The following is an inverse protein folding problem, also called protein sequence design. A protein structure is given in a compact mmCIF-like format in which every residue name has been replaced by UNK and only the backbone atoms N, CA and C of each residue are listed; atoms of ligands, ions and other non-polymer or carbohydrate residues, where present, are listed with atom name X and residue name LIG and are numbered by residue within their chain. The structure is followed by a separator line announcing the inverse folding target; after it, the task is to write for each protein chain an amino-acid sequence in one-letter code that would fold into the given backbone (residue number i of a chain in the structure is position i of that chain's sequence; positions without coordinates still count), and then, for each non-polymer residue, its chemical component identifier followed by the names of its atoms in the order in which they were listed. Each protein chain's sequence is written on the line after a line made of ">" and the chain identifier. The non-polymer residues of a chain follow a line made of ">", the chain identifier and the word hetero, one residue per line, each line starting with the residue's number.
data_IF_459182727260
#
_entry.id   IF_459182727260
#
_cell.length_a   1.000
_cell.length_b   1.000
_cell.length_c   1.000
_cell.angle_alpha   90.00
_cell.angle_beta   90.00
_cell.angle_gamma   90.00
#
_symmetry.space_group_name_H-M   'P 1'
#
loop_
_entity.id
_entity.type
_entity.pdbx_description
1 polymer ?
#
# COMPACT_ATOMS: atom_id res chain seq x y z
N UNK A 1 -23.48 -29.65 10.77
CA UNK A 1 -22.94 -29.54 11.82
C UNK A 1 -21.56 -29.16 10.65
N UNK A 2 -20.83 -29.98 9.88
CA UNK A 2 -19.66 -30.03 9.52
C UNK A 2 -19.45 -27.98 8.64
N UNK A 3 -20.15 -27.93 8.10
CA UNK A 3 -20.12 -26.48 7.46
C UNK A 3 -19.90 -25.32 8.78
N UNK A 4 -20.56 -25.59 9.80
CA UNK A 4 -20.13 -24.65 10.74
C UNK A 4 -18.32 -24.70 11.26
N UNK A 5 -17.98 -25.89 11.56
CA UNK A 5 -16.75 -26.17 12.33
C UNK A 5 -15.75 -26.15 11.07
N UNK A 6 -15.85 -25.83 9.77
CA UNK A 6 -15.55 -25.80 8.78
C UNK A 6 -15.10 -23.85 8.84
N UNK A 7 -16.16 -23.21 8.79
CA UNK A 7 -16.00 -21.56 8.71
C UNK A 7 -15.30 -21.20 10.22
N UNK A 8 -15.57 -21.88 11.02
CA UNK A 8 -15.46 -21.02 12.42
C UNK A 8 -13.81 -21.55 12.12
N UNK A 9 -13.08 -22.06 11.61
CA UNK A 9 -11.43 -22.60 11.52
C UNK A 9 -11.22 -21.68 10.56
N UNK A 10 -11.70 -21.20 9.42
CA UNK A 10 -11.27 -19.88 8.38
C UNK A 10 -11.49 -19.12 8.85
N UNK A 11 -12.19 -18.83 10.16
CA UNK A 11 -12.44 -17.24 10.79
C UNK A 11 -11.22 -17.44 11.48
N UNK A 12 -10.95 -18.29 12.22
CA UNK A 12 -9.85 -18.01 13.10
C UNK A 12 -8.47 -17.60 12.63
N UNK A 13 -8.42 -18.70 11.57
CA UNK A 13 -7.16 -18.71 10.37
C UNK A 13 -6.58 -17.16 10.21
N UNK A 14 -8.28 -16.42 9.52
CA UNK A 14 -8.59 -15.18 8.92
C UNK A 14 -7.70 -14.26 10.06
N UNK A 15 -8.10 -14.40 11.22
CA UNK A 15 -8.03 -13.54 12.35
C UNK A 15 -6.42 -13.57 12.59
N UNK A 16 -6.14 -15.01 13.03
CA UNK A 16 -4.54 -15.09 13.25
C UNK A 16 -3.66 -14.50 12.40
N UNK A 17 -3.83 -14.47 10.96
CA UNK A 17 -3.09 -13.97 9.61
C UNK A 17 -2.78 -12.57 10.23
N UNK A 18 -3.97 -11.95 10.18
CA UNK A 18 -4.04 -10.70 10.42
C UNK A 18 -3.09 -10.51 11.22
N UNK A 19 -3.65 -10.40 12.62
CA UNK A 19 -3.03 -10.18 14.11
C UNK A 19 -1.17 -10.70 13.59
N UNK A 20 -0.79 -11.25 12.92
CA UNK A 20 0.35 -11.94 12.59
C UNK A 20 0.90 -10.97 11.97
N UNK A 21 0.42 -10.48 10.72
CA UNK A 21 0.86 -9.45 9.89
C UNK A 21 1.03 -7.84 10.17
N UNK A 22 0.36 -7.75 11.97
CA UNK A 22 0.77 -6.50 11.97
C UNK A 22 1.21 -6.26 13.51
N UNK A 23 1.69 -7.51 13.79
CA UNK A 23 3.02 -7.81 14.46
C UNK A 23 4.07 -6.34 14.61
N UNK A 24 4.28 -6.12 15.54
CA UNK A 24 5.32 -4.59 16.09
C UNK A 24 6.74 -5.37 15.31
N UNK A 25 6.95 -6.37 15.72
CA UNK A 25 8.51 -6.21 15.15
C UNK A 25 8.74 -7.07 13.57
N UNK A 26 7.21 -7.23 12.95
CA UNK A 26 7.13 -7.64 11.92
C UNK A 26 6.98 -6.08 10.62
N UNK A 27 6.34 -5.47 11.04
CA UNK A 27 6.06 -4.21 10.61
C UNK A 27 7.21 -3.28 10.71
N UNK A 28 8.31 -3.29 12.00
CA UNK A 28 8.94 -2.13 11.97
C UNK A 28 9.99 -3.04 10.60
N UNK A 29 10.54 -4.49 10.97
CA UNK A 29 11.17 -4.99 9.75
C UNK A 29 10.66 -4.99 8.26
N UNK A 30 9.48 -5.10 8.02
CA UNK A 30 9.21 -4.84 6.89
C UNK A 30 9.21 -3.40 6.12
N UNK A 31 8.65 -2.13 7.50
CA UNK A 31 8.65 -0.91 7.09
C UNK A 31 10.34 -0.21 7.35
N UNK A 32 11.30 -0.91 7.60
CA UNK A 32 12.48 -0.39 7.29
C UNK A 32 12.89 -1.09 6.08
N UNK A 33 12.87 -2.09 5.79
CA UNK A 33 12.91 -2.24 4.21
C UNK A 33 12.18 -1.88 3.36
N UNK A 34 11.04 -1.49 3.04
CA UNK A 34 10.49 -0.53 2.31
C UNK A 34 10.76 0.44 2.19
N UNK A 35 11.49 1.48 3.22
CA UNK A 35 11.81 2.90 3.25
C UNK A 35 13.19 2.72 2.71
N UNK A 36 14.12 1.54 3.38
CA UNK A 36 15.33 1.48 2.27
C UNK A 36 15.47 1.04 0.82
N UNK A 37 14.60 0.17 0.01
CA UNK A 37 14.26 -0.54 -0.76
C UNK A 37 13.64 0.85 -1.72
N UNK A 38 13.08 1.92 -1.31
CA UNK A 38 12.29 2.71 -2.01
C UNK A 38 13.20 4.06 -2.31
N UNK A 39 13.57 4.09 -1.35
CA UNK A 39 14.62 5.13 -1.32
C UNK A 39 15.97 4.96 -2.22
N UNK A 40 16.45 3.82 -2.26
CA UNK A 40 17.85 3.20 -2.73
C UNK A 40 17.62 3.24 -4.65
N UNK A 41 15.74 2.41 -4.77
CA UNK A 41 15.39 2.10 -6.21
C UNK A 41 14.75 2.59 -6.73
N UNK A 42 13.62 3.78 -6.02
CA UNK A 42 12.71 3.82 -6.39
C UNK A 42 12.64 5.40 -7.01
N UNK A 43 12.92 6.37 -5.77
CA UNK A 43 12.96 7.48 -5.76
C UNK A 43 13.82 8.40 -6.83
N UNK A 44 15.07 7.58 -6.81
CA UNK A 44 16.21 8.02 -7.56
C UNK A 44 15.75 8.36 -9.30
N UNK A 45 14.31 7.05 -9.50
CA UNK A 45 14.02 6.81 -10.73
C UNK A 45 12.84 8.06 -10.96
N UNK A 46 12.36 8.87 -10.13
CA UNK A 46 11.06 9.37 -10.08
C UNK A 46 9.81 8.57 -9.74
N UNK A 47 9.76 7.70 -9.91
CA UNK A 47 8.61 6.69 -9.71
C UNK A 47 8.12 6.96 -8.68
N UNK A 48 6.66 6.22 -8.13
CA UNK A 48 5.92 5.97 -6.98
C UNK A 48 5.87 4.54 -6.82
N UNK A 49 5.25 4.25 -5.49
CA UNK A 49 4.80 2.77 -4.87
C UNK A 49 3.54 3.13 -4.22
N UNK A 50 2.94 2.07 -3.84
CA UNK A 50 2.21 1.70 -3.20
C UNK A 50 2.51 0.69 -2.04
N UNK A 51 1.86 0.88 -0.89
CA UNK A 51 2.22 -0.45 0.72
C UNK A 51 0.81 -0.61 0.50
N UNK A 52 0.43 -2.09 0.44
CA UNK A 52 -1.03 -2.75 0.59
C UNK A 52 -0.59 -3.47 1.87
N UNK A 53 -1.77 -2.72 2.61
CA UNK A 53 -1.53 -3.43 3.84
C UNK A 53 -2.98 -4.28 4.21
N UNK A 54 -3.19 -5.05 5.52
CA UNK A 54 -3.78 -6.08 5.73
C UNK A 54 -4.92 -4.98 5.67
N UNK A 55 -4.83 -4.52 6.81
CA UNK A 55 -6.10 -3.09 7.01
C UNK A 55 -5.60 -1.67 7.35
N UNK A 56 -7.01 -1.05 8.01
CA UNK A 56 -6.54 0.41 8.23
C UNK A 56 -5.21 0.51 9.32
N UNK A 57 -5.52 -0.28 10.33
CA UNK A 57 -4.77 -0.59 11.37
C UNK A 57 -3.04 -0.90 11.17
N UNK A 58 -2.88 -1.91 10.17
CA UNK A 58 -1.64 -1.86 9.67
C UNK A 58 -1.41 -0.82 8.87
N UNK A 59 -2.00 -0.06 8.36
CA UNK A 59 -1.26 1.38 7.14
C UNK A 59 -1.23 2.36 8.66
N UNK A 60 -2.01 2.63 9.46
CA UNK A 60 -1.28 3.41 10.03
C UNK A 60 -0.10 2.82 11.16
N UNK A 61 0.40 1.86 11.20
CA UNK A 61 1.63 1.22 11.82
C UNK A 61 2.56 1.31 10.49
N UNK A 62 2.56 0.95 9.51
CA UNK A 62 3.50 1.25 8.57
C UNK A 62 3.65 2.83 8.28
N UNK A 63 3.08 3.82 8.48
CA UNK A 63 3.07 5.30 8.19
C UNK A 63 3.56 5.53 9.37
N UNK A 64 3.95 4.92 10.26
CA UNK A 64 4.62 5.29 11.78
C UNK A 64 6.07 5.05 11.24
N UNK A 65 6.15 3.61 10.77
CA UNK A 65 7.25 2.73 10.87
C UNK A 65 8.24 3.99 9.64
N UNK A 66 7.63 4.02 8.25
CA UNK A 66 8.34 4.86 7.35
C UNK A 66 8.55 5.94 7.81
N UNK A 67 7.80 7.06 8.50
CA UNK A 67 8.25 8.27 9.10
C UNK A 67 9.33 8.33 9.73
N UNK A 68 10.21 7.15 10.46
CA UNK A 68 11.62 7.30 10.77
C UNK A 68 12.51 7.18 10.35
N UNK A 69 12.11 6.66 9.08
CA UNK A 69 13.28 6.66 7.72
C UNK A 69 13.13 7.48 6.51
N UNK A 70 11.97 8.54 6.28
CA UNK A 70 11.92 9.20 5.22
C UNK A 70 10.94 10.38 5.65
N UNK A 71 11.25 11.55 4.44
CA UNK A 71 10.54 12.83 5.24
C UNK A 71 8.67 12.31 5.38
N UNK A 72 8.45 12.98 6.28
CA UNK A 72 6.64 13.14 6.41
C UNK A 72 6.10 12.87 5.27
N UNK A 73 6.22 13.71 4.84
CA UNK A 73 5.38 14.00 3.48
C UNK A 73 5.51 13.33 2.43
N UNK A 74 6.41 12.25 2.33
CA UNK A 74 6.65 11.14 1.15
C UNK A 74 5.89 10.19 1.35
N UNK A 75 5.29 9.79 2.64
CA UNK A 75 3.98 8.96 2.51
C UNK A 75 2.71 9.30 2.96
N UNK A 76 1.56 8.90 2.73
CA UNK A 76 0.39 9.27 3.21
C UNK A 76 -0.36 7.88 3.10
N UNK A 77 -1.43 8.15 4.09
CA UNK A 77 -2.41 6.94 4.21
C UNK A 77 -3.67 7.50 3.63
N UNK A 78 -4.72 6.08 2.87
CA UNK A 78 -5.55 6.53 2.29
C UNK A 78 -6.58 5.58 2.63
N UNK A 79 -7.01 5.66 3.31
CA UNK A 79 -8.36 4.70 4.23
C UNK A 79 -9.45 5.27 4.14
N UNK A 80 -10.96 4.65 4.25
CA UNK A 80 -12.06 5.10 4.26
C UNK A 80 -12.08 4.97 5.91
N UNK A 81 -12.70 6.38 6.84
CA UNK A 81 -12.93 6.67 8.06
C UNK A 81 -14.06 6.16 8.43
N UNK A 82 -13.89 5.95 9.73
CA UNK A 82 -15.62 6.17 10.39
C UNK A 82 -15.67 5.99 12.09
N UNK A 83 -16.56 6.33 12.11
CA UNK A 83 -17.13 7.17 13.60
C UNK A 83 -16.25 6.64 14.69
N UNK A 84 -16.31 5.37 14.68
CA UNK A 84 -15.48 4.67 15.93
C UNK A 84 -13.94 4.44 16.13
N UNK A 85 -13.63 4.75 15.20
CA UNK A 85 -12.27 4.85 14.65
C UNK A 85 -10.98 5.31 16.10
N UNK A 86 -9.83 4.51 16.16
CA UNK A 86 -9.29 4.60 17.44
C UNK A 86 -8.52 5.70 16.94
N UNK A 87 -7.80 6.42 18.26
CA UNK A 87 -6.96 7.65 17.79
C UNK A 87 -6.10 7.52 17.34
N UNK A 88 -5.25 6.34 17.10
CA UNK A 88 -4.00 5.68 15.97
C UNK A 88 -4.65 5.82 14.63
N UNK A 89 -6.09 5.68 13.81
CA UNK A 89 -6.95 6.20 12.75
C UNK A 89 -7.13 7.17 12.41
N UNK A 90 -7.39 8.11 13.50
CA UNK A 90 -7.87 9.16 13.65
C UNK A 90 -6.68 10.06 13.43
N UNK A 91 -5.66 9.90 13.18
CA UNK A 91 -4.44 10.54 13.61
C UNK A 91 -3.93 11.05 11.84
N UNK A 92 -4.43 9.86 11.07
CA UNK A 92 -3.89 9.45 9.69
C UNK A 92 -4.99 10.11 8.92
N UNK A 93 -6.18 10.28 9.68
CA UNK A 93 -7.70 10.29 8.54
C UNK A 93 -7.87 11.54 7.93
N UNK A 94 -7.84 11.47 6.67
CA UNK A 94 -8.40 12.84 5.80
C UNK A 94 -9.83 12.58 5.46
N UNK A 95 -10.15 14.14 5.51
CA UNK A 95 -11.45 14.58 4.96
C UNK A 95 -11.05 14.39 3.27
N UNK A 96 -12.40 14.32 2.75
CA UNK A 96 -12.86 13.92 1.06
C UNK A 96 -11.88 14.81 0.38
N UNK A 97 -11.45 16.34 0.93
CA UNK A 97 -10.97 17.53 -0.18
C UNK A 97 -9.59 16.65 0.11
N UNK A 98 -9.45 16.89 1.58
CA UNK A 98 -7.95 16.13 1.36
C UNK A 98 -7.30 15.03 0.74
N UNK A 99 -8.09 14.16 0.51
CA UNK A 99 -7.97 12.72 -0.22
C UNK A 99 -7.78 13.31 -1.86
N UNK A 100 -8.75 13.55 -2.01
CA UNK A 100 -8.58 13.86 -3.57
C UNK A 100 -7.39 14.94 -4.07
N UNK A 101 -6.82 15.79 -2.80
CA UNK A 101 -5.26 16.61 -2.98
C UNK A 101 -4.63 15.73 -3.18
N UNK A 102 -4.19 14.81 -2.04
CA UNK A 102 -3.37 13.71 -2.59
C UNK A 102 -3.56 12.88 -3.60
N UNK A 103 -4.60 12.46 -4.19
CA UNK A 103 -4.75 11.38 -4.97
C UNK A 103 -4.43 12.54 -6.54
N UNK A 104 -4.57 13.90 -6.78
CA UNK A 104 -4.07 13.77 -7.60
C UNK A 104 -2.50 14.57 -7.81
N UNK A 105 -2.00 14.89 -6.58
CA UNK A 105 -0.29 15.01 -6.73
C UNK A 105 -0.16 13.86 -6.36
N UNK A 106 -0.29 12.74 -6.06
CA UNK A 106 0.67 11.42 -5.87
C UNK A 106 0.30 11.42 -7.83
N UNK A 107 -0.65 11.06 -8.67
CA UNK A 107 -0.61 11.15 -9.75
C UNK A 107 0.40 11.82 -10.77
N UNK A 108 1.18 13.37 -10.29
CA UNK A 108 1.64 13.94 -10.99
C UNK A 108 2.94 13.38 -10.68
N UNK A 109 4.08 13.85 -11.84
CA UNK A 109 5.20 13.90 -11.73
C UNK A 109 6.05 14.73 -10.44
N UNK A 110 7.12 14.16 -9.41
CA UNK A 110 7.71 14.70 -8.89
C UNK A 110 6.85 15.31 -7.91
N UNK A 111 6.83 15.71 -7.10
CA UNK A 111 6.31 16.32 -5.67
C UNK A 111 6.18 15.15 -4.93
N UNK A 112 4.94 15.30 -3.75
CA UNK A 112 4.71 14.67 -2.29
C UNK A 112 3.06 14.40 -2.61
N UNK A 113 2.44 13.25 -2.12
CA UNK A 113 3.22 12.13 -1.75
C UNK A 113 4.33 11.18 -2.91
N UNK A 114 5.00 10.13 -2.49
CA UNK A 114 5.54 9.31 -3.33
C UNK A 114 5.45 8.18 -3.18
N UNK A 115 4.82 7.82 -1.81
CA UNK A 115 4.21 6.14 -1.56
C UNK A 115 2.18 6.82 -0.57
N UNK A 116 1.86 5.99 -1.67
CA UNK A 116 0.49 6.01 -0.83
C UNK A 116 -0.03 4.61 0.08
N UNK A 117 0.08 4.64 1.34
CA UNK A 117 -0.47 3.48 2.05
C UNK A 117 -1.53 3.18 1.68
N UNK A 118 -2.13 1.88 1.42
CA UNK A 118 -3.50 1.28 1.24
C UNK A 118 -4.11 -0.03 1.69
N UNK A 119 -5.19 0.00 1.83
CA UNK A 119 -6.06 -1.33 2.24
C UNK A 119 -6.24 -2.03 0.82
N UNK A 120 -7.78 -1.64 0.58
CA UNK A 120 -8.26 -1.78 -1.10
C UNK A 120 -8.47 -0.83 -1.90
N UNK A 121 -8.80 -0.03 -1.35
CA UNK A 121 -9.10 1.42 -1.43
C UNK A 121 -7.74 2.31 -2.72
N UNK A 122 -8.36 2.67 -3.70
CA UNK A 122 -7.17 2.88 -4.93
C UNK A 122 -6.72 1.68 -5.67
N UNK A 123 -6.80 0.88 -5.11
CA UNK A 123 -6.82 -0.64 -6.06
C UNK A 123 -7.26 -0.82 -7.22
N UNK A 124 -9.09 -0.65 -7.23
CA UNK A 124 -9.76 -0.35 -7.94
C UNK A 124 -9.85 1.49 -8.31
N UNK A 125 -10.17 1.55 -9.94
CA UNK A 125 -11.20 2.79 -9.99
C UNK A 125 -10.47 3.87 -10.22
N UNK A 126 -8.47 3.80 -9.10
CA UNK A 126 -7.69 5.16 -9.47
C UNK A 126 -6.58 4.54 -10.09
N UNK A 127 -5.74 5.87 -11.24
CA UNK A 127 -5.25 5.77 -12.16
C UNK A 127 -4.25 6.30 -11.87
N UNK A 128 -3.27 6.25 -11.43
CA UNK A 128 -1.48 6.58 -11.49
C UNK A 128 -0.45 5.71 -12.36
N UNK A 129 -0.82 5.86 -13.45
CA UNK A 129 0.65 5.30 -14.32
C UNK A 129 2.05 4.98 -13.85
N UNK A 130 1.99 6.34 -13.11
CA UNK A 130 3.66 6.72 -12.83
C UNK A 130 3.95 5.97 -11.21
N UNK A 131 2.96 5.00 -10.90
CA UNK A 131 2.88 4.06 -10.15
C UNK A 131 4.09 2.85 -10.43
N UNK A 132 5.27 2.65 -9.96
CA UNK A 132 6.13 1.76 -10.40
C UNK A 132 5.91 0.33 -9.84
N UNK A 133 6.20 0.98 -8.19
CA UNK A 133 6.36 -0.34 -7.35
C UNK A 133 5.05 -0.32 -6.54
N UNK A 134 5.31 -2.04 -6.39
CA UNK A 134 4.18 -2.07 -5.04
C UNK A 134 4.32 -3.15 -4.27
N UNK A 135 4.47 -2.60 -3.01
CA UNK A 135 4.66 -3.82 -1.56
C UNK A 135 3.07 -4.33 -0.87
N UNK A 136 3.56 -5.47 -1.87
CA UNK A 136 2.41 -6.00 -0.90
C UNK A 136 2.41 -6.99 0.20
N UNK A 137 1.70 -6.47 1.25
CA UNK A 137 1.03 -6.87 2.71
C UNK A 137 0.55 -7.17 3.07
N UNK A 138 -0.78 -7.80 2.25
CA UNK A 138 -1.85 -8.59 2.26
C UNK A 138 -2.38 -9.67 1.15
N UNK A 139 -2.77 -10.71 1.99
CA UNK A 139 -3.23 -11.87 1.14
C UNK A 139 -4.26 -11.52 0.43
N UNK A 140 -4.25 -11.54 -1.22
CA UNK A 140 -4.63 -11.63 -2.30
C UNK A 140 -4.65 -12.49 -2.99
N UNK A 141 -6.09 -12.76 -4.02
CA UNK A 141 -6.71 -14.28 -4.68
C UNK A 141 -7.21 -13.63 -6.05
N UNK A 142 -6.63 -14.54 -6.97
CA UNK A 142 -7.55 -14.45 -8.33
C UNK A 142 -7.98 -12.89 -8.83
N UNK A 143 -8.79 -12.83 -9.03
CA UNK A 143 -9.32 -10.96 -10.01
C UNK A 143 -8.76 -9.75 -9.20
N UNK A 144 -8.91 -9.68 -7.52
CA UNK A 144 -8.25 -8.74 -6.96
C UNK A 144 -6.91 -8.75 -6.94
N UNK A 145 -5.83 -9.83 -7.48
CA UNK A 145 -4.62 -9.93 -7.32
C UNK A 145 -3.93 -9.24 -8.37
N UNK A 146 -4.93 -10.05 -9.78
CA UNK A 146 -4.64 -9.45 -10.86
C UNK A 146 -4.98 -8.08 -11.33
N UNK A 147 -6.00 -7.64 -11.19
CA UNK A 147 -6.77 -6.04 -10.65
C UNK A 147 -5.32 -5.06 -9.80
N UNK A 148 -4.88 -5.49 -8.90
CA UNK A 148 -3.66 -4.98 -8.14
C UNK A 148 -2.67 -5.11 -9.48
N UNK A 149 -2.01 -6.40 -9.76
CA UNK A 149 -0.78 -6.11 -10.56
C UNK A 149 -1.06 -5.43 -11.90
N UNK A 150 -2.28 -4.85 -12.44
CA UNK A 150 -2.36 -4.67 -13.57
C UNK A 150 -2.20 -2.81 -13.24
N UNK A 151 -2.70 -2.77 -12.36
CA UNK A 151 -2.27 -1.12 -11.49
C UNK A 151 -0.78 -0.94 -11.80
N UNK A 152 0.12 -1.38 -11.28
CA UNK A 152 1.64 -1.24 -11.75
C UNK A 152 2.27 -1.35 -13.05
N UNK A 153 1.55 -1.92 -13.93
CA UNK A 153 2.07 -2.32 -14.95
C UNK A 153 1.65 -1.23 -16.44
N UNK A 154 0.63 -0.56 -15.81
CA UNK A 154 0.15 0.57 -16.70
C UNK A 154 1.89 1.31 -17.18
N UNK A 155 1.30 1.19 -18.35
CA UNK A 155 2.81 2.31 -19.48
C UNK A 155 2.80 3.79 -18.42
N UNK A 156 4.08 4.39 -18.52
CA UNK A 156 3.78 5.50 -18.28
C UNK A 156 5.09 5.98 -18.99
N UNK A 157 4.64 7.21 -20.00
CA UNK A 157 5.36 7.94 -20.45
C UNK A 157 5.32 9.63 -20.47
N UNK A 158 6.95 9.97 -20.20
CA UNK A 158 7.09 11.41 -20.01
C UNK A 158 8.11 11.71 -20.79
N UNK A 159 7.98 12.53 -22.11
CA UNK A 159 8.83 13.09 -23.23
C UNK A 159 9.56 13.99 -22.61
N UNK A 160 9.10 15.14 -21.73
CA UNK A 160 9.82 16.14 -20.94
C UNK A 160 10.91 15.81 -19.94
N UNK A 161 10.63 14.76 -19.52
CA UNK A 161 11.59 13.87 -18.23
C UNK A 161 12.32 12.94 -19.25
N UNK A 162 12.39 12.66 -20.13
CA UNK A 162 12.77 11.55 -21.01
C UNK A 162 12.61 10.08 -20.13
N UNK A 163 11.40 10.15 -19.75
CA UNK A 163 11.10 8.78 -18.61
C UNK A 163 10.31 7.99 -19.27
N UNK A 164 10.21 6.19 -19.73
CA UNK A 164 9.50 5.30 -19.82
C UNK A 164 9.90 4.65 -18.94
N UNK A 165 8.05 3.98 -18.78
CA UNK A 165 8.14 2.98 -17.79
C UNK A 165 7.39 1.72 -18.52
N UNK A 166 8.20 0.50 -19.18
CA UNK A 166 7.63 -0.74 -20.00
C UNK A 166 6.91 -1.92 -19.05
N UNK A 167 6.93 -1.44 -17.52
CA UNK A 167 6.50 -2.21 -17.06
C UNK A 167 7.00 -2.00 -15.46
N UNK A 168 5.53 -2.40 -14.18
CA UNK A 168 5.87 -2.06 -12.98
C UNK A 168 6.37 -2.89 -12.38
N UNK A 169 6.82 -3.02 -11.23
CA UNK A 169 7.39 -4.11 -9.68
C UNK A 169 6.32 -4.55 -8.70
N UNK A 170 6.48 -5.77 -8.25
CA UNK A 170 5.65 -6.14 -7.11
C UNK A 170 6.88 -6.81 -6.13
N UNK A 171 6.98 -6.25 -5.03
CA UNK A 171 7.26 -7.01 -4.06
C UNK A 171 6.37 -7.59 -2.98
N UNK A 172 6.37 -9.12 -2.92
CA UNK A 172 5.22 -9.81 -2.00
C UNK A 172 5.85 -10.09 -0.41
N UNK A 173 5.65 -9.51 0.46
CA UNK A 173 5.72 -9.80 1.79
C UNK A 173 4.88 -10.60 2.10
N UNK A 174 4.11 -11.87 1.88
CA UNK A 174 3.26 -12.89 2.20
C UNK A 174 3.20 -14.13 1.37
N UNK A 175 4.05 -14.05 0.26
CA UNK A 175 4.10 -15.36 -0.64
C UNK A 175 2.64 -16.00 -1.15
N UNK A 176 2.54 -14.63 -1.47
CA UNK A 176 1.08 -15.10 -2.94
C UNK A 176 1.90 -15.68 -3.97
N UNK A 177 2.61 -15.44 -4.40
CA UNK A 177 2.75 -16.02 -5.73
C UNK A 177 4.25 -17.40 -5.69
N UNK A 178 4.22 -18.06 -4.11
CA UNK A 178 4.66 -19.06 -4.19
C UNK A 178 3.77 -20.23 -4.44
N UNK A 179 2.42 -19.89 -4.62
CA UNK A 179 1.23 -20.95 -4.50
C UNK A 179 1.00 -21.50 -5.95
#
# INVERSE_FOLDING_TARGET
>A
VTDIEELNAILERAVNTRNFLKGAGRIEKVGKFIAEHFKEYIEPMNYKAFVVAVDREACALYKKELDKYLPKEWSEVVYTSNNNDTELLKEFDHDQQKEKEIRRDFARFGGTPKILIVTEKLLTGYDAPILYCMYLDKPMRDHALLQTIARVNRPYENEEMKMMKPHGFVLDFVGIFDK
#
